data_IF_927656518933
#
_entry.id   IF_927656518933
#
_cell.length_a   1.000
_cell.length_b   1.000
_cell.length_c   1.000
_cell.angle_alpha   90.00
_cell.angle_beta   90.00
_cell.angle_gamma   90.00
#
_symmetry.space_group_name_H-M   'P 1'
#
loop_
_entity.id
_entity.type
_entity.pdbx_description
1 polymer ?
2 polymer ?
3 water ?
#
# COMPACT_ATOMS: atom_id res chain seq x y z
N UNK A 2 9.65 -8.10 14.16
CA UNK A 2 9.95 -9.53 14.05
C UNK A 2 8.73 -10.39 14.34
N UNK A 3 8.20 -10.31 15.57
CA UNK A 3 7.06 -11.17 15.91
C UNK A 3 5.83 -10.81 15.08
N UNK A 4 5.69 -9.55 14.68
CA UNK A 4 4.69 -9.17 13.69
C UNK A 4 5.24 -9.35 12.29
N UNK A 5 4.36 -9.73 11.36
CA UNK A 5 4.71 -9.80 9.95
C UNK A 5 4.09 -8.61 9.23
N UNK A 6 4.91 -7.59 8.98
CA UNK A 6 4.44 -6.32 8.44
C UNK A 6 4.91 -6.17 7.01
N UNK A 7 3.97 -6.00 6.10
CA UNK A 7 4.25 -5.71 4.70
C UNK A 7 4.03 -4.23 4.47
N UNK A 8 5.07 -3.54 4.01
CA UNK A 8 4.92 -2.16 3.54
C UNK A 8 4.49 -2.19 2.07
N UNK A 9 3.39 -1.49 1.77
CA UNK A 9 2.82 -1.41 0.44
C UNK A 9 2.85 0.06 -0.01
N UNK A 10 3.60 0.33 -1.07
CA UNK A 10 3.59 1.66 -1.68
C UNK A 10 3.30 1.51 -3.17
N UNK A 11 2.75 2.55 -3.77
CA UNK A 11 2.49 2.49 -5.19
C UNK A 11 2.58 3.86 -5.85
N UNK A 12 2.65 3.81 -7.18
CA UNK A 12 2.55 4.99 -8.05
C UNK A 12 3.39 6.16 -7.52
N UNK A 13 4.66 5.87 -7.27
CA UNK A 13 5.60 6.88 -6.81
C UNK A 13 5.80 7.99 -7.85
N UNK A 14 5.99 7.61 -9.11
CA UNK A 14 6.26 8.53 -10.20
C UNK A 14 7.39 9.49 -9.83
N UNK A 15 8.48 8.93 -9.33
CA UNK A 15 9.71 9.67 -9.11
C UNK A 15 10.67 9.32 -10.26
N UNK A 16 11.15 10.32 -10.99
CA UNK A 16 11.07 11.75 -10.74
C UNK A 16 10.09 12.48 -11.63
N UNK A 17 9.25 11.74 -12.35
CA UNK A 17 8.44 12.34 -13.41
C UNK A 17 7.28 13.17 -12.88
N UNK A 18 6.70 12.81 -11.72
CA UNK A 18 5.62 13.59 -11.14
C UNK A 18 5.89 14.03 -9.72
N UNK A 19 6.87 13.43 -9.03
CA UNK A 19 7.17 13.80 -7.65
C UNK A 19 8.67 13.65 -7.46
N UNK A 20 9.20 14.35 -6.46
CA UNK A 20 10.65 14.31 -6.22
C UNK A 20 11.07 13.29 -5.18
N UNK A 21 10.25 12.99 -4.18
CA UNK A 21 10.70 12.18 -3.05
C UNK A 21 9.50 11.60 -2.29
N UNK A 22 9.72 10.46 -1.65
CA UNK A 22 8.76 10.03 -0.62
C UNK A 22 8.75 11.07 0.49
N UNK A 23 7.59 11.56 0.92
CA UNK A 23 7.55 12.65 1.92
C UNK A 23 8.35 12.31 3.17
N UNK A 24 9.15 13.26 3.64
CA UNK A 24 9.94 13.05 4.87
C UNK A 24 9.12 12.64 6.07
N UNK A 25 7.90 13.13 6.21
CA UNK A 25 7.11 12.72 7.37
C UNK A 25 6.73 11.24 7.32
N UNK A 26 6.72 10.64 6.13
CA UNK A 26 6.58 9.19 6.02
C UNK A 26 7.88 8.47 6.37
N UNK A 27 9.00 8.95 5.81
CA UNK A 27 10.30 8.35 6.10
C UNK A 27 10.60 8.34 7.60
N UNK A 28 10.19 9.40 8.31
CA UNK A 28 10.46 9.48 9.74
C UNK A 28 9.73 8.38 10.50
N UNK A 29 8.61 7.88 9.96
CA UNK A 29 7.85 6.82 10.62
C UNK A 29 8.43 5.45 10.32
N UNK A 30 9.11 5.31 9.20
CA UNK A 30 9.65 4.03 8.77
C UNK A 30 11.11 3.91 9.22
N UNK A 31 11.42 2.83 9.90
CA UNK A 31 12.74 2.63 10.47
C UNK A 31 13.21 1.22 10.16
N UNK A 32 14.51 1.02 10.01
CA UNK A 32 15.03 -0.33 9.74
C UNK A 32 14.63 -1.29 10.84
N UNK A 33 14.44 -2.55 10.46
CA UNK A 33 14.20 -3.60 11.42
C UNK A 33 12.76 -3.82 11.82
N UNK A 34 11.81 -3.07 11.27
CA UNK A 34 10.40 -3.23 11.62
C UNK A 34 9.56 -3.86 10.52
N UNK A 35 9.85 -3.57 9.26
CA UNK A 35 9.06 -4.07 8.13
C UNK A 35 9.70 -5.36 7.63
N UNK A 36 8.89 -6.41 7.43
CA UNK A 36 9.45 -7.67 6.94
C UNK A 36 9.65 -7.69 5.43
N UNK A 37 8.85 -6.93 4.69
CA UNK A 37 8.79 -7.05 3.23
C UNK A 37 8.16 -5.80 2.65
N UNK A 38 8.70 -5.30 1.54
CA UNK A 38 8.12 -4.13 0.89
C UNK A 38 7.67 -4.48 -0.51
N UNK A 39 6.43 -4.14 -0.84
CA UNK A 39 5.94 -4.24 -2.20
C UNK A 39 5.73 -2.85 -2.77
N UNK A 40 6.38 -2.57 -3.89
CA UNK A 40 6.29 -1.29 -4.58
C UNK A 40 5.54 -1.55 -5.89
N UNK A 41 4.33 -1.01 -5.99
CA UNK A 41 3.50 -1.16 -7.18
C UNK A 41 3.84 -0.04 -8.16
N UNK A 42 4.26 -0.41 -9.35
CA UNK A 42 4.69 0.59 -10.29
C UNK A 42 6.20 0.64 -10.40
N UNK A 43 6.66 1.24 -11.48
CA UNK A 43 8.10 1.18 -11.68
C UNK A 43 8.82 2.09 -10.68
N UNK A 44 10.09 1.77 -10.48
CA UNK A 44 10.95 2.52 -9.58
C UNK A 44 12.32 2.61 -10.25
N UNK A 45 12.63 3.78 -10.81
CA UNK A 45 13.92 4.01 -11.48
C UNK A 45 14.79 5.03 -10.77
N UNK A 46 14.35 5.59 -9.65
CA UNK A 46 15.09 6.64 -8.95
C UNK A 46 16.06 6.00 -7.96
N UNK A 47 17.36 6.24 -8.13
CA UNK A 47 18.35 5.52 -7.30
C UNK A 47 18.19 5.82 -5.81
N UNK A 48 17.98 7.10 -5.45
CA UNK A 48 17.89 7.44 -4.03
C UNK A 48 16.69 6.76 -3.36
N UNK A 49 15.55 6.72 -4.04
CA UNK A 49 14.37 6.06 -3.49
C UNK A 49 14.61 4.57 -3.35
N UNK A 50 15.18 3.95 -4.39
CA UNK A 50 15.52 2.55 -4.34
C UNK A 50 16.41 2.24 -3.14
N UNK A 51 17.50 3.01 -2.98
CA UNK A 51 18.42 2.79 -1.88
C UNK A 51 17.72 2.95 -0.53
N UNK A 52 16.89 3.98 -0.38
CA UNK A 52 16.17 4.18 0.88
C UNK A 52 15.25 2.99 1.18
N UNK A 53 14.47 2.56 0.19
CA UNK A 53 13.55 1.44 0.42
C UNK A 53 14.29 0.17 0.84
N UNK A 54 15.44 -0.10 0.20
CA UNK A 54 16.24 -1.27 0.59
C UNK A 54 16.79 -1.17 2.00
N UNK A 55 17.02 0.05 2.49
CA UNK A 55 17.48 0.21 3.86
C UNK A 55 16.37 -0.11 4.86
N UNK A 56 15.12 -0.14 4.41
CA UNK A 56 14.01 -0.34 5.33
C UNK A 56 13.58 -1.80 5.45
N UNK A 57 13.82 -2.63 4.45
CA UNK A 57 13.38 -4.04 4.58
C UNK A 57 14.31 -5.09 3.98
N UNK A 58 14.27 -6.33 4.49
CA UNK A 58 15.17 -7.29 3.87
C UNK A 58 14.43 -7.97 2.72
N UNK A 59 13.75 -7.22 1.87
CA UNK A 59 13.03 -7.90 0.79
C UNK A 59 12.17 -6.85 0.09
N UNK A 60 12.66 -6.32 -1.04
CA UNK A 60 11.94 -5.32 -1.81
C UNK A 60 11.50 -5.94 -3.13
N UNK A 61 10.21 -5.92 -3.40
CA UNK A 61 9.65 -6.46 -4.65
C UNK A 61 8.99 -5.34 -5.43
N UNK A 62 9.48 -5.08 -6.65
CA UNK A 62 8.90 -4.09 -7.54
C UNK A 62 7.97 -4.79 -8.51
N UNK A 63 6.72 -4.35 -8.58
CA UNK A 63 5.71 -4.93 -9.47
C UNK A 63 5.46 -3.90 -10.56
N UNK A 64 5.95 -4.07 -11.79
CA UNK A 64 5.88 -2.91 -12.75
C UNK A 64 4.78 -2.66 -13.82
N UNK A 65 4.77 -1.49 -14.45
CA UNK A 65 3.80 -1.21 -15.49
C UNK A 65 3.71 -2.17 -16.66
N UNK A 66 4.79 -2.32 -17.39
CA UNK A 66 4.82 -3.17 -18.57
C UNK A 66 5.78 -4.34 -18.38
N UNK A 74 11.36 -8.61 -14.62
CA UNK A 74 10.64 -7.55 -13.90
C UNK A 74 9.13 -7.88 -13.79
N UNK A 75 8.69 -8.23 -12.58
CA UNK A 75 7.41 -8.95 -12.44
C UNK A 75 6.18 -8.12 -12.71
N UNK A 76 5.20 -8.79 -13.36
CA UNK A 76 3.86 -8.31 -13.66
C UNK A 76 2.85 -8.51 -12.54
N UNK A 77 3.05 -9.51 -11.66
CA UNK A 77 2.29 -9.64 -10.42
C UNK A 77 3.21 -10.26 -9.37
N UNK A 78 2.78 -10.18 -8.12
CA UNK A 78 3.49 -10.89 -7.05
C UNK A 78 2.46 -11.42 -6.06
N UNK A 79 2.61 -12.68 -5.68
CA UNK A 79 1.77 -13.27 -4.66
C UNK A 79 2.64 -13.53 -3.44
N UNK A 80 2.13 -13.17 -2.26
CA UNK A 80 2.81 -13.54 -1.02
C UNK A 80 1.83 -14.26 -0.11
N UNK A 81 2.33 -15.25 0.60
CA UNK A 81 1.55 -16.07 1.52
C UNK A 81 2.14 -15.91 2.91
N UNK A 82 1.28 -15.69 3.89
CA UNK A 82 1.71 -15.70 5.28
C UNK A 82 0.53 -16.14 6.12
N UNK A 83 0.79 -17.05 7.05
CA UNK A 83 -0.30 -17.67 7.76
C UNK A 83 -1.13 -18.49 6.79
N UNK A 84 -2.43 -18.21 6.77
CA UNK A 84 -3.36 -18.86 5.86
C UNK A 84 -3.86 -17.90 4.79
N UNK A 85 -3.26 -16.72 4.71
CA UNK A 85 -3.69 -15.71 3.76
C UNK A 85 -2.79 -15.69 2.54
N UNK A 86 -3.44 -15.55 1.37
CA UNK A 86 -2.80 -15.38 0.02
C UNK A 86 -3.07 -13.97 -0.74
N UNK A 87 -2.02 -13.16 -0.62
CA UNK A 87 -2.15 -11.75 -1.00
C UNK A 87 -1.52 -11.57 -2.38
N UNK A 88 -2.30 -11.06 -3.32
CA UNK A 88 -1.81 -10.75 -4.65
C UNK A 88 -1.59 -9.26 -4.81
N UNK A 89 -0.53 -8.90 -5.53
CA UNK A 89 -0.21 -7.52 -5.83
C UNK A 89 -0.05 -7.35 -7.34
N UNK A 90 -0.65 -6.29 -7.89
CA UNK A 90 -0.43 -5.99 -9.30
C UNK A 90 -0.59 -4.49 -9.49
N UNK A 91 -0.23 -4.03 -10.66
CA UNK A 91 -0.41 -2.64 -11.02
C UNK A 91 -1.88 -2.41 -11.33
N UNK A 92 -2.47 -3.12 -12.27
CA UNK A 92 -3.88 -3.06 -12.63
C UNK A 92 -4.46 -1.66 -12.81
N UNK A 93 -3.89 -0.90 -13.75
CA UNK A 93 -4.33 0.50 -13.88
C UNK A 93 -5.77 0.62 -14.37
N UNK A 94 -6.24 -0.33 -15.16
CA UNK A 94 -7.63 -0.32 -15.60
C UNK A 94 -8.61 -0.81 -14.55
N UNK A 95 -8.13 -1.32 -13.41
CA UNK A 95 -9.03 -1.80 -12.38
C UNK A 95 -9.55 -0.63 -11.56
N UNK A 96 -10.86 -0.64 -11.28
CA UNK A 96 -11.50 0.40 -10.50
C UNK A 96 -12.45 -0.24 -9.50
N UNK A 97 -12.64 0.41 -8.36
CA UNK A 97 -13.54 -0.10 -7.35
C UNK A 97 -15.00 -0.12 -7.83
N UNK A 98 -15.36 0.72 -8.81
CA UNK A 98 -16.70 0.73 -9.37
C UNK A 98 -17.00 -0.50 -10.21
N UNK A 99 -16.03 -1.41 -10.37
CA UNK A 99 -16.21 -2.68 -11.07
C UNK A 99 -15.64 -3.80 -10.21
N UNK A 100 -16.29 -4.08 -9.06
CA UNK A 100 -15.73 -5.11 -8.17
C UNK A 100 -15.73 -6.51 -8.76
N UNK A 101 -16.60 -6.79 -9.74
CA UNK A 101 -16.58 -8.10 -10.38
C UNK A 101 -15.30 -8.30 -11.21
N UNK A 102 -14.76 -7.23 -11.80
CA UNK A 102 -13.50 -7.33 -12.53
C UNK A 102 -12.35 -7.57 -11.57
N UNK A 103 -12.34 -6.87 -10.43
CA UNK A 103 -11.32 -7.12 -9.41
C UNK A 103 -11.41 -8.53 -8.84
N UNK A 104 -12.64 -8.98 -8.55
CA UNK A 104 -12.81 -10.35 -8.05
C UNK A 104 -12.29 -11.37 -9.03
N UNK A 105 -12.58 -11.17 -10.33
CA UNK A 105 -12.11 -12.12 -11.31
C UNK A 105 -10.59 -12.17 -11.32
N UNK A 106 -9.95 -11.03 -11.11
CA UNK A 106 -8.49 -11.01 -11.04
C UNK A 106 -7.98 -11.77 -9.82
N UNK A 107 -8.62 -11.56 -8.66
CA UNK A 107 -8.24 -12.29 -7.46
C UNK A 107 -8.40 -13.78 -7.67
N UNK A 108 -9.45 -14.19 -8.42
CA UNK A 108 -9.69 -15.62 -8.65
C UNK A 108 -8.69 -16.23 -9.63
N UNK A 109 -8.15 -15.44 -10.56
CA UNK A 109 -7.08 -15.96 -11.42
C UNK A 109 -5.82 -16.26 -10.61
N UNK A 110 -5.50 -15.39 -9.66
CA UNK A 110 -4.34 -15.57 -8.80
C UNK A 110 -4.60 -16.51 -7.64
N UNK A 111 -5.88 -16.81 -7.37
CA UNK A 111 -6.29 -17.58 -6.20
C UNK A 111 -5.77 -16.94 -4.91
N UNK A 112 -6.12 -15.66 -4.72
CA UNK A 112 -5.71 -14.95 -3.51
C UNK A 112 -6.95 -14.49 -2.74
N UNK A 113 -6.77 -14.33 -1.43
CA UNK A 113 -7.80 -13.82 -0.54
C UNK A 113 -7.83 -12.32 -0.50
N UNK A 114 -6.68 -11.67 -0.71
CA UNK A 114 -6.53 -10.23 -0.69
C UNK A 114 -5.86 -9.82 -1.99
N UNK A 115 -6.43 -8.85 -2.68
CA UNK A 115 -5.88 -8.32 -3.91
C UNK A 115 -5.55 -6.85 -3.72
N UNK A 116 -4.30 -6.49 -3.99
CA UNK A 116 -3.80 -5.13 -3.81
C UNK A 116 -3.40 -4.59 -5.17
N UNK A 117 -3.94 -3.43 -5.55
CA UNK A 117 -3.69 -2.91 -6.88
C UNK A 117 -3.49 -1.40 -6.81
N UNK A 118 -2.66 -0.87 -7.71
CA UNK A 118 -2.33 0.54 -7.73
C UNK A 118 -3.12 1.23 -8.84
N UNK A 119 -4.41 1.38 -8.58
CA UNK A 119 -5.32 1.86 -9.61
C UNK A 119 -5.02 3.28 -10.03
N UNK A 120 -5.46 3.60 -11.24
CA UNK A 120 -5.22 4.90 -11.79
C UNK A 120 -5.83 6.04 -11.00
N UNK A 121 -6.75 5.77 -10.07
CA UNK A 121 -7.30 6.85 -9.26
C UNK A 121 -6.23 7.55 -8.40
N UNK A 122 -5.17 6.83 -7.99
CA UNK A 122 -4.17 7.36 -7.04
C UNK A 122 -4.84 7.76 -5.72
N UNK A 123 -5.83 7.00 -5.30
CA UNK A 123 -6.49 7.26 -4.02
C UNK A 123 -6.49 5.99 -3.20
N UNK A 124 -6.24 6.12 -1.90
CA UNK A 124 -6.44 4.97 -1.05
C UNK A 124 -7.89 4.53 -1.11
N UNK A 125 -8.09 3.22 -1.23
CA UNK A 125 -9.44 2.69 -1.07
C UNK A 125 -9.34 1.22 -0.69
N UNK A 126 -10.30 0.75 0.08
CA UNK A 126 -10.38 -0.68 0.31
C UNK A 126 -11.85 -1.06 0.41
N UNK A 127 -12.12 -2.31 0.06
CA UNK A 127 -13.48 -2.82 0.20
C UNK A 127 -13.41 -4.33 0.32
N UNK A 128 -14.51 -4.90 0.83
CA UNK A 128 -14.70 -6.34 0.92
C UNK A 128 -15.72 -6.74 -0.12
N UNK A 129 -15.53 -7.90 -0.74
CA UNK A 129 -16.46 -8.42 -1.74
C UNK A 129 -16.29 -9.92 -1.84
N UNK A 130 -17.40 -10.64 -1.68
CA UNK A 130 -17.45 -12.11 -1.78
C UNK A 130 -16.33 -12.78 -0.97
N UNK A 131 -16.20 -12.38 0.30
CA UNK A 131 -15.26 -12.97 1.24
C UNK A 131 -13.79 -12.72 0.88
N UNK A 132 -13.52 -11.78 -0.01
CA UNK A 132 -12.17 -11.32 -0.31
C UNK A 132 -12.02 -9.83 0.05
N UNK A 133 -10.77 -9.38 0.05
CA UNK A 133 -10.41 -8.03 0.49
C UNK A 133 -9.62 -7.35 -0.60
N UNK A 134 -9.95 -6.09 -0.89
CA UNK A 134 -9.36 -5.36 -2.02
C UNK A 134 -8.81 -4.04 -1.53
N UNK A 135 -7.56 -3.74 -1.87
CA UNK A 135 -6.85 -2.60 -1.31
C UNK A 135 -6.11 -1.85 -2.42
N UNK A 136 -6.36 -0.55 -2.54
CA UNK A 136 -5.54 0.32 -3.36
C UNK A 136 -4.80 1.25 -2.41
N UNK A 137 -3.46 1.23 -2.36
CA UNK A 137 -2.73 2.04 -1.38
C UNK A 137 -2.64 3.52 -1.72
N UNK A 138 -3.14 3.94 -2.88
CA UNK A 138 -2.93 5.32 -3.29
C UNK A 138 -1.48 5.50 -3.72
N UNK A 139 -1.06 6.74 -3.80
CA UNK A 139 0.31 7.08 -4.22
C UNK A 139 1.09 7.56 -3.01
N UNK A 140 2.24 6.93 -2.75
CA UNK A 140 3.03 7.30 -1.58
C UNK A 140 3.62 8.70 -1.72
N UNK A 141 3.68 9.24 -2.91
CA UNK A 141 4.16 10.60 -3.16
C UNK A 141 3.03 11.57 -3.40
N UNK A 142 1.79 11.09 -3.41
CA UNK A 142 0.70 11.94 -3.85
C UNK A 142 0.81 12.37 -5.29
N UNK A 143 1.41 11.54 -6.14
CA UNK A 143 1.57 11.92 -7.55
C UNK A 143 0.21 12.12 -8.21
N UNK A 144 0.12 13.14 -9.08
CA UNK A 144 -1.15 13.41 -9.73
C UNK A 144 -1.53 12.30 -10.72
N UNK A 145 -2.83 12.30 -11.07
CA UNK A 145 -3.41 11.38 -12.04
C UNK A 145 -3.50 12.04 -13.42
N UNK A 146 -3.54 11.21 -14.46
CA UNK A 146 -4.00 11.64 -15.77
C UNK A 146 -5.53 11.59 -15.85
N UNK A 147 -6.15 10.60 -15.19
CA UNK A 147 -7.61 10.49 -15.13
C UNK A 147 -8.26 11.72 -14.50
N UNK A 153 -10.33 18.52 -6.09
CA UNK A 153 -9.97 17.30 -5.35
C UNK A 153 -8.52 16.93 -5.70
N UNK A 154 -7.60 17.27 -4.80
CA UNK A 154 -6.20 16.91 -5.00
C UNK A 154 -5.97 15.45 -4.66
N UNK A 155 -4.86 14.91 -5.14
CA UNK A 155 -4.38 13.60 -4.71
C UNK A 155 -3.60 13.82 -3.44
N UNK A 156 -3.68 12.86 -2.51
CA UNK A 156 -3.02 13.03 -1.22
C UNK A 156 -2.09 11.84 -0.99
N UNK A 157 -0.87 12.06 -0.50
CA UNK A 157 0.06 10.94 -0.30
C UNK A 157 -0.47 9.95 0.72
N UNK A 158 -0.34 8.65 0.38
CA UNK A 158 -0.63 7.58 1.34
C UNK A 158 0.19 6.33 1.05
N UNK A 159 0.34 5.51 2.09
CA UNK A 159 0.90 4.17 1.98
C UNK A 159 0.19 3.28 2.99
N UNK A 160 0.34 1.96 2.84
CA UNK A 160 -0.30 1.01 3.74
C UNK A 160 0.71 0.07 4.39
N UNK A 161 0.37 -0.39 5.59
CA UNK A 161 1.03 -1.54 6.20
C UNK A 161 0.00 -2.65 6.30
N UNK A 162 0.35 -3.85 5.84
CA UNK A 162 -0.48 -5.02 6.08
C UNK A 162 0.16 -5.83 7.19
N UNK A 163 -0.57 -5.96 8.30
CA UNK A 163 -0.12 -6.67 9.49
C UNK A 163 -0.87 -8.00 9.48
N UNK A 164 -0.19 -9.07 9.12
CA UNK A 164 -0.83 -10.35 8.85
C UNK A 164 -0.64 -11.29 10.04
N UNK A 165 -1.76 -11.76 10.59
CA UNK A 165 -1.77 -12.69 11.73
C UNK A 165 -2.77 -13.81 11.42
N UNK A 166 -2.26 -14.97 11.00
CA UNK A 166 -3.10 -16.13 10.79
C UNK A 166 -4.10 -15.96 9.67
N UNK A 167 -5.39 -15.87 10.01
CA UNK A 167 -6.43 -15.66 9.01
C UNK A 167 -6.86 -14.20 8.93
N UNK A 168 -6.13 -13.30 9.59
CA UNK A 168 -6.53 -11.91 9.71
C UNK A 168 -5.47 -11.00 9.10
N UNK A 169 -5.92 -9.93 8.46
CA UNK A 169 -5.03 -8.88 7.98
C UNK A 169 -5.58 -7.59 8.56
N UNK A 170 -4.75 -6.88 9.31
CA UNK A 170 -5.07 -5.53 9.75
C UNK A 170 -4.34 -4.55 8.84
N UNK A 171 -5.11 -3.71 8.15
CA UNK A 171 -4.58 -2.72 7.24
C UNK A 171 -4.44 -1.39 7.98
N UNK A 172 -3.23 -0.84 7.99
CA UNK A 172 -2.97 0.50 8.53
C UNK A 172 -2.71 1.41 7.35
N UNK A 173 -3.54 2.43 7.21
CA UNK A 173 -3.45 3.40 6.12
C UNK A 173 -2.88 4.67 6.71
N UNK A 174 -1.74 5.11 6.19
CA UNK A 174 -1.08 6.35 6.56
C UNK A 174 -1.29 7.37 5.46
N UNK A 175 -1.74 8.57 5.83
CA UNK A 175 -2.09 9.57 4.84
C UNK A 175 -1.57 10.93 5.30
N UNK A 176 -0.99 11.69 4.38
CA UNK A 176 -0.47 13.02 4.68
C UNK A 176 -1.54 14.05 4.29
N UNK A 177 -2.13 14.71 5.28
CA UNK A 177 -3.24 15.61 5.05
C UNK A 177 -2.96 17.01 5.59
N UNK A 178 -3.45 18.01 4.88
CA UNK A 178 -3.28 19.42 5.24
C UNK A 178 -4.35 19.84 6.24
N UNK A 179 -3.92 20.35 7.39
CA UNK A 179 -4.80 21.01 8.35
C UNK A 179 -5.25 22.36 7.81
N UNK A 180 -6.27 22.93 8.46
CA UNK A 180 -6.76 24.26 8.11
C UNK A 180 -5.64 25.30 8.12
N UNK A 181 -4.64 25.14 8.99
CA UNK A 181 -3.58 26.13 9.07
C UNK A 181 -2.46 25.89 8.06
N UNK A 182 -2.59 24.87 7.19
CA UNK A 182 -1.64 24.59 6.12
C UNK A 182 -0.68 23.44 6.38
N UNK A 183 -0.55 23.04 7.64
CA UNK A 183 0.43 22.03 8.03
C UNK A 183 0.01 20.65 7.53
N UNK A 184 0.96 19.91 6.96
CA UNK A 184 0.73 18.51 6.60
C UNK A 184 1.09 17.62 7.78
N UNK A 185 0.13 16.80 8.23
CA UNK A 185 0.37 15.84 9.29
C UNK A 185 -0.06 14.46 8.84
N UNK A 186 0.59 13.44 9.40
CA UNK A 186 0.23 12.07 9.04
C UNK A 186 -0.94 11.61 9.90
N UNK A 187 -2.01 11.19 9.24
CA UNK A 187 -3.16 10.52 9.83
C UNK A 187 -3.02 9.03 9.60
N UNK A 188 -3.68 8.23 10.43
CA UNK A 188 -3.65 6.79 10.27
C UNK A 188 -5.02 6.22 10.55
N UNK A 189 -5.42 5.23 9.77
CA UNK A 189 -6.69 4.54 9.93
C UNK A 189 -6.45 3.04 9.93
N UNK A 190 -7.30 2.29 10.63
CA UNK A 190 -7.14 0.85 10.81
C UNK A 190 -8.38 0.14 10.26
N UNK A 191 -8.17 -0.91 9.45
CA UNK A 191 -9.25 -1.73 8.90
C UNK A 191 -8.84 -3.18 9.07
N UNK A 192 -9.76 -4.03 9.54
CA UNK A 192 -9.43 -5.44 9.71
C UNK A 192 -10.21 -6.30 8.72
N UNK A 193 -9.51 -7.25 8.11
CA UNK A 193 -10.08 -8.30 7.28
C UNK A 193 -9.80 -9.63 7.96
N UNK A 194 -10.84 -10.46 8.07
CA UNK A 194 -10.72 -11.81 8.60
C UNK A 194 -11.30 -12.76 7.56
N UNK A 195 -10.49 -13.70 7.10
CA UNK A 195 -10.95 -14.65 6.10
C UNK A 195 -12.03 -15.54 6.70
N UNK A 196 -13.22 -15.62 6.10
CA UNK A 196 -14.27 -16.47 6.69
C UNK A 196 -13.95 -17.95 6.58
N UNK A 197 -14.46 -18.71 7.55
CA UNK A 197 -14.21 -20.15 7.68
C UNK A 197 -14.51 -20.95 6.41
N UNK B 3 -4.35 1.02 22.10
CA UNK B 3 -3.13 0.57 21.47
C UNK B 3 -2.61 1.47 20.35
N UNK B 4 -1.41 1.15 19.87
CA UNK B 4 -0.81 1.93 18.81
C UNK B 4 -0.85 1.16 17.49
N UNK B 5 -0.74 1.92 16.40
CA UNK B 5 -0.39 1.37 15.10
C UNK B 5 1.03 0.81 15.18
N UNK B 6 1.46 0.00 14.21
CA UNK B 6 2.78 -0.65 14.33
C UNK B 6 3.94 0.32 14.37
N UNK B 7 3.76 1.55 13.90
CA UNK B 7 4.84 2.52 13.81
C UNK B 7 4.81 3.52 14.96
N UNK B 8 3.85 3.40 15.87
CA UNK B 8 3.84 4.20 17.06
C UNK B 8 3.37 5.62 16.85
N UNK B 9 2.62 5.86 15.77
CA UNK B 9 2.19 7.22 15.47
C UNK B 9 1.09 7.69 16.41
N UNK B 10 0.11 6.85 16.68
CA UNK B 10 -1.00 7.31 17.49
C UNK B 10 -1.68 6.13 18.18
N UNK B 11 -2.13 6.40 19.41
CA UNK B 11 -3.04 5.49 20.08
C UNK B 11 -4.44 5.82 19.59
N UNK B 12 -5.31 4.81 19.54
CA UNK B 12 -6.31 5.03 18.51
C UNK B 12 -7.49 5.94 18.85
N UNK B 13 -7.90 5.94 20.10
CA UNK B 13 -9.02 6.67 20.74
C UNK B 13 -10.14 5.68 20.98
#
# INVERSE_FOLDING_TARGET
GSMAFLILVIGNLHIPDRALDIPPKFKKLLSPGKISQTLCLGNLTDRATYDYLRSISPDLKIVRGRMDVEATSLPLMQVVTHGSLRIGFLEGFTLVSEEPDVLLAEANKLDVDVLCWAGGSHRFECFEYMDKFFVNPGSATGAFTTDWLAEGEEVVPSFCLMDVQGISLTLYVYQLRKDENGTENVAVEKVTYTKPVEPTGAS
XXGYDPLGLKYFA
#
